data_IF_789488064611
#
_entry.id   IF_789488064611
#
_cell.length_a   1.000
_cell.length_b   1.000
_cell.length_c   1.000
_cell.angle_alpha   90.00
_cell.angle_beta   90.00
_cell.angle_gamma   90.00
#
_symmetry.space_group_name_H-M   'P 1'
#
loop_
_entity.id
_entity.type
_entity.pdbx_description
1 polymer ?
#
# COMPACT_ATOMS: atom_id res chain seq x y z
N UNK A 1 12.58 25.19 -3.47
CA UNK A 1 13.66 25.91 -4.39
C UNK A 1 13.35 26.79 -5.48
N UNK A 2 12.12 27.60 -5.31
CA UNK A 2 11.50 28.26 -6.45
C UNK A 2 11.93 30.11 -6.45
N UNK A 3 11.59 30.17 -5.26
CA UNK A 3 11.91 31.38 -4.57
C UNK A 3 13.44 32.09 -4.62
N UNK A 4 14.10 31.48 -4.02
CA UNK A 4 15.70 31.38 -4.49
C UNK A 4 16.40 31.83 -5.36
N UNK A 5 16.00 30.75 -6.28
CA UNK A 5 15.80 30.63 -7.57
C UNK A 5 15.86 32.17 -8.54
N UNK A 6 14.44 32.09 -8.50
CA UNK A 6 14.19 34.24 -8.56
C UNK A 6 14.77 34.98 -8.35
N UNK A 7 14.99 34.81 -6.79
CA UNK A 7 15.87 36.19 -6.45
C UNK A 7 17.57 36.13 -7.07
N UNK A 8 17.38 34.94 -6.95
CA UNK A 8 19.05 34.62 -7.80
C UNK A 8 19.01 35.05 -9.32
N UNK A 9 18.16 34.60 -9.62
CA UNK A 9 18.39 35.30 -11.33
C UNK A 9 17.77 36.93 -11.55
N UNK A 10 17.34 37.38 -10.46
CA UNK A 10 16.96 38.80 -10.73
C UNK A 10 18.41 39.91 -10.44
N UNK A 11 18.87 39.22 -9.26
CA UNK A 11 20.31 39.21 -8.87
C UNK A 11 21.06 39.64 -9.92
N UNK A 12 21.16 38.15 -10.70
CA UNK A 12 22.50 38.69 -11.79
C UNK A 12 22.00 39.15 -13.47
N UNK A 13 20.85 39.63 -13.26
CA UNK A 13 20.46 40.55 -14.19
C UNK A 13 21.05 41.39 -14.20
N UNK A 14 20.93 42.05 -12.80
CA UNK A 14 21.53 43.68 -11.66
C UNK A 14 22.93 43.77 -12.26
N UNK A 15 23.48 42.58 -12.29
CA UNK A 15 25.03 42.60 -12.23
C UNK A 15 25.22 42.74 -13.63
N UNK A 16 24.87 42.31 -14.69
CA UNK A 16 25.01 42.14 -16.37
C UNK A 16 25.05 43.67 -16.94
N UNK A 17 24.10 44.47 -16.13
CA UNK A 17 23.66 45.12 -16.59
C UNK A 17 24.78 46.62 -16.26
N UNK A 18 25.47 46.22 -14.71
CA UNK A 18 26.43 47.52 -14.32
C UNK A 18 27.43 46.99 -14.81
N UNK A 19 28.02 45.95 -15.66
CA UNK A 19 29.76 45.84 -16.18
C UNK A 19 29.82 45.53 -17.25
N UNK A 20 30.04 46.67 -18.36
CA UNK A 20 30.47 47.00 -19.96
C UNK A 20 31.33 47.38 -20.08
N UNK A 21 32.59 46.93 -20.16
CA UNK A 21 33.35 46.88 -21.67
C UNK A 21 33.96 45.95 -22.21
N UNK A 22 34.29 44.95 -22.21
CA UNK A 22 35.06 43.91 -23.09
C UNK A 22 34.65 42.34 -23.04
N UNK A 23 33.91 41.49 -21.92
CA UNK A 23 33.68 40.22 -21.50
C UNK A 23 32.44 40.14 -21.49
N UNK A 24 31.47 40.74 -23.00
CA UNK A 24 29.96 41.00 -22.83
C UNK A 24 29.50 40.09 -24.21
N UNK A 25 30.45 39.64 -25.04
CA UNK A 25 30.39 39.25 -26.33
C UNK A 25 30.23 38.02 -25.86
N UNK A 26 30.46 37.14 -24.66
CA UNK A 26 30.23 35.35 -24.63
C UNK A 26 29.13 35.04 -23.71
N UNK A 27 29.44 35.62 -22.51
CA UNK A 27 28.65 35.74 -21.10
C UNK A 27 27.09 36.18 -21.43
N UNK A 28 26.62 37.33 -22.35
CA UNK A 28 25.14 37.23 -22.39
C UNK A 28 24.95 36.31 -23.37
N UNK A 29 24.94 35.52 -24.34
CA UNK A 29 24.25 34.72 -24.71
C UNK A 29 24.57 33.01 -23.88
N UNK A 30 25.23 32.97 -23.02
CA UNK A 30 25.64 31.49 -22.40
C UNK A 30 24.44 31.92 -21.04
N UNK A 31 24.74 33.39 -20.89
CA UNK A 31 23.19 33.27 -19.83
C UNK A 31 21.64 33.58 -20.26
N UNK A 32 21.60 33.62 -21.80
CA UNK A 32 20.51 33.63 -21.78
C UNK A 32 19.81 32.18 -22.18
N UNK A 33 21.00 31.30 -22.72
CA UNK A 33 20.49 29.44 -22.80
C UNK A 33 20.29 29.32 -21.45
N UNK A 34 20.86 29.70 -20.61
CA UNK A 34 20.89 28.94 -18.99
C UNK A 34 19.47 29.88 -19.09
N UNK A 35 18.82 30.34 -18.91
CA UNK A 35 17.62 31.29 -18.66
C UNK A 35 16.46 30.03 -18.93
N UNK A 36 16.91 29.95 -20.60
CA UNK A 36 15.78 29.28 -21.24
C UNK A 36 15.85 27.45 -20.67
N UNK A 37 16.92 27.38 -20.75
CA UNK A 37 17.23 25.66 -20.24
C UNK A 37 15.95 25.88 -18.29
N UNK A 38 16.64 26.82 -17.73
CA UNK A 38 15.88 26.83 -16.79
C UNK A 38 13.98 27.21 -16.83
N UNK A 39 13.74 27.81 -17.27
CA UNK A 39 12.89 28.12 -17.75
C UNK A 39 11.82 26.84 -18.38
N UNK A 40 12.11 26.07 -19.50
CA UNK A 40 11.89 24.79 -19.67
C UNK A 40 11.48 23.99 -19.34
N UNK A 41 12.47 23.54 -17.76
CA UNK A 41 12.61 22.88 -16.90
C UNK A 41 11.12 23.05 -16.17
N UNK A 42 11.21 24.30 -15.68
CA UNK A 42 9.84 24.33 -14.50
C UNK A 42 8.70 24.77 -15.40
N UNK A 43 8.60 24.67 -16.71
CA UNK A 43 7.27 24.07 -17.24
C UNK A 43 6.99 22.80 -17.45
N UNK A 44 7.90 22.08 -17.78
CA UNK A 44 8.04 20.74 -17.50
C UNK A 44 7.64 19.87 -16.29
N UNK A 45 8.62 20.52 -15.27
CA UNK A 45 7.93 20.01 -13.50
C UNK A 45 6.60 21.32 -13.58
N UNK A 46 6.40 22.19 -14.07
CA UNK A 46 4.87 22.17 -13.77
C UNK A 46 3.08 21.44 -14.17
N UNK A 47 4.09 20.75 -15.77
CA UNK A 47 3.26 20.23 -16.72
C UNK A 47 2.91 18.19 -15.93
N UNK A 48 4.15 18.19 -15.43
CA UNK A 48 4.14 16.53 -14.92
C UNK A 48 3.83 16.69 -13.11
N UNK A 49 3.86 17.86 -12.51
CA UNK A 49 3.46 17.63 -11.17
C UNK A 49 1.86 16.55 -11.27
N UNK A 50 1.03 17.81 -11.86
CA UNK A 50 -0.48 17.22 -11.63
C UNK A 50 -0.49 16.20 -12.27
N UNK A 51 0.51 15.57 -12.98
CA UNK A 51 0.21 13.53 -13.51
C UNK A 51 0.88 13.06 -12.25
N UNK A 52 1.81 13.29 -11.61
CA UNK A 52 2.50 12.41 -11.02
C UNK A 52 1.47 12.72 -9.36
N UNK A 53 1.00 13.68 -8.97
CA UNK A 53 -0.01 13.67 -7.73
C UNK A 53 -1.47 13.07 -8.46
N UNK A 54 -2.26 12.92 -9.29
CA UNK A 54 -3.43 12.21 -9.75
C UNK A 54 -2.60 10.90 -9.84
N UNK A 55 -1.30 10.27 -10.52
CA UNK A 55 -0.92 8.78 -10.51
C UNK A 55 -0.59 8.35 -8.76
N UNK A 56 -0.35 9.32 -7.95
CA UNK A 56 -0.64 8.92 -6.55
C UNK A 56 -1.34 8.50 -6.16
N UNK A 57 -2.76 9.46 -6.54
CA UNK A 57 -3.92 9.27 -5.60
C UNK A 57 -4.91 7.93 -6.66
N UNK A 58 -4.62 7.41 -7.13
CA UNK A 58 -4.89 6.12 -8.32
C UNK A 58 -4.33 5.36 -7.19
N UNK A 59 -3.06 5.27 -7.35
CA UNK A 59 -2.27 3.87 -6.46
C UNK A 59 -2.71 4.07 -5.13
N UNK A 60 -2.53 5.20 -4.05
CA UNK A 60 -3.00 4.82 -2.98
C UNK A 60 -4.95 4.46 -3.21
N UNK A 61 -5.69 5.33 -3.74
CA UNK A 61 -6.80 4.32 -3.99
C UNK A 61 -6.89 3.08 -4.25
N UNK A 62 -6.06 2.35 -4.87
CA UNK A 62 -5.60 1.04 -5.34
C UNK A 62 -4.91 0.49 -4.25
N UNK A 63 -4.44 0.81 -3.23
CA UNK A 63 -3.99 -0.38 -2.51
C UNK A 63 -5.09 -0.35 -1.36
N UNK A 64 -5.65 0.90 -1.30
CA UNK A 64 -6.87 0.56 0.27
C UNK A 64 -7.86 -0.24 0.06
N UNK A 65 -8.67 -0.37 -1.74
CA UNK A 65 -9.09 -1.05 -1.86
C UNK A 65 -8.78 -2.48 -2.02
N UNK A 66 -7.43 -3.04 -1.88
CA UNK A 66 -6.76 -4.11 -2.17
C UNK A 66 -6.78 -4.30 -0.47
N UNK A 67 -6.59 -3.81 0.39
CA UNK A 67 -6.83 -3.95 1.80
C UNK A 67 -8.61 -4.73 2.24
N UNK A 68 -9.24 -3.30 1.78
CA UNK A 68 -10.43 -3.48 1.88
C UNK A 68 -11.17 -4.70 1.82
N UNK A 69 -10.68 -5.14 0.74
CA UNK A 69 -11.24 -6.63 -0.11
C UNK A 69 -10.56 -8.12 1.09
N UNK A 70 -9.13 -7.63 1.03
CA UNK A 70 -8.48 -8.57 2.06
C UNK A 70 -9.43 -8.69 3.16
N UNK A 71 -9.36 -8.04 4.24
CA UNK A 71 -10.13 -7.29 5.39
C UNK A 71 -11.45 -8.38 5.23
N UNK A 72 -12.21 -7.71 4.17
CA UNK A 72 -13.73 -8.31 4.18
C UNK A 72 -13.91 -10.17 4.03
N UNK A 73 -12.32 -10.70 3.34
CA UNK A 73 -12.56 -11.90 3.08
C UNK A 73 -12.10 -12.58 4.32
N UNK A 74 -11.49 -11.91 4.98
CA UNK A 74 -10.57 -12.40 6.20
C UNK A 74 -11.61 -12.33 7.44
N UNK A 75 -12.70 -11.31 7.41
CA UNK A 75 -14.08 -11.43 8.25
C UNK A 75 -14.93 -12.30 8.31
N UNK A 76 -15.34 -12.86 6.68
CA UNK A 76 -15.81 -13.85 6.05
C UNK A 76 -15.46 -15.23 6.77
N UNK A 77 -14.29 -15.44 6.08
CA UNK A 77 -13.38 -16.52 6.88
C UNK A 77 -13.53 -16.77 7.86
N UNK A 78 -13.35 -15.68 9.03
CA UNK A 78 -13.47 -16.16 10.45
C UNK A 78 -14.64 -16.38 10.54
N UNK A 79 -16.21 -15.94 10.47
CA UNK A 79 -17.45 -16.27 10.24
C UNK A 79 -17.65 -17.67 9.82
N UNK A 80 -16.82 -18.29 8.94
CA UNK A 80 -17.15 -19.54 8.72
C UNK A 80 -16.56 -20.40 9.15
N UNK A 81 -15.08 -20.51 9.58
CA UNK A 81 -14.34 -21.27 11.21
C UNK A 81 -15.40 -20.80 12.09
N UNK A 82 -15.58 -20.23 12.70
CA UNK A 82 -16.42 -19.87 13.95
C UNK A 82 -17.50 -20.73 13.54
N UNK A 83 -18.53 -21.27 12.68
CA UNK A 83 -19.52 -21.50 12.43
C UNK A 83 -19.03 -22.93 12.23
N UNK A 84 -18.39 -23.41 11.63
CA UNK A 84 -17.79 -24.46 11.67
C UNK A 84 -17.38 -25.36 13.14
N UNK A 85 -16.76 -24.70 14.08
CA UNK A 85 -16.01 -24.60 15.04
C UNK A 85 -17.15 -24.87 16.34
N UNK A 86 -18.25 -24.26 16.28
CA UNK A 86 -19.86 -24.43 16.60
C UNK A 86 -20.21 -25.33 16.78
N UNK A 87 -20.63 -26.12 14.72
CA UNK A 87 -21.05 -27.49 14.26
C UNK A 87 -19.97 -28.73 15.27
N UNK A 88 -18.52 -28.13 15.00
CA UNK A 88 -17.54 -29.22 15.51
C UNK A 88 -18.12 -29.69 17.12
N UNK A 89 -18.31 -28.30 17.96
CA UNK A 89 -18.39 -28.68 19.28
C UNK A 89 -19.63 -29.12 19.63
N UNK A 90 -20.71 -28.54 19.23
CA UNK A 90 -22.29 -28.99 19.15
C UNK A 90 -21.88 -30.45 18.76
N UNK A 91 -21.05 -31.35 17.77
CA UNK A 91 -21.58 -32.43 17.20
C UNK A 91 -20.48 -33.30 18.26
N UNK A 92 -19.56 -32.83 18.85
CA UNK A 92 -18.35 -33.51 20.11
C UNK A 92 -19.41 -33.84 21.59
N UNK A 93 -20.17 -32.67 21.38
CA UNK A 93 -20.66 -32.40 22.70
C UNK A 93 -22.36 -33.80 22.64
N UNK A 94 -22.61 -33.87 21.82
CA UNK A 94 -23.76 -34.87 21.51
C UNK A 94 -23.14 -36.38 21.20
N UNK A 95 -22.71 -36.44 20.95
CA UNK A 95 -21.40 -37.71 20.81
C UNK A 95 -21.20 -38.66 22.16
N UNK A 96 -20.76 -37.27 23.11
CA UNK A 96 -20.25 -37.97 24.66
C UNK A 96 -21.43 -37.80 25.38
N UNK A 97 -22.65 -37.04 24.71
CA UNK A 97 -23.77 -37.35 25.65
C UNK A 97 -24.62 -38.85 26.08
N UNK A 98 -24.84 -39.04 27.13
CA UNK A 98 -25.59 -40.56 27.47
C UNK A 98 -27.04 -40.41 27.25
N UNK A 99 -27.64 -39.15 26.49
CA UNK A 99 -29.03 -39.02 26.16
C UNK A 99 -28.78 -39.44 24.77
N UNK A 100 -28.02 -39.75 24.39
CA UNK A 100 -28.23 -39.67 22.38
C UNK A 100 -28.07 -41.46 22.06
N UNK A 101 -28.88 -42.12 21.07
CA UNK A 101 -28.96 -43.70 20.86
C UNK A 101 -27.83 -43.46 19.84
N UNK A 102 -27.28 -44.58 19.99
CA UNK A 102 -26.52 -45.66 19.07
C UNK A 102 -26.04 -44.85 17.26
N UNK A 103 -27.60 -44.66 16.45
CA UNK A 103 -27.60 -44.20 15.69
C UNK A 103 -27.03 -42.48 15.47
N UNK A 104 -27.79 -42.01 16.74
CA UNK A 104 -27.13 -40.83 16.55
C UNK A 104 -25.85 -40.06 16.78
N UNK A 105 -25.41 -41.39 17.43
CA UNK A 105 -23.55 -40.78 18.02
C UNK A 105 -22.56 -41.35 16.37
N UNK A 106 -23.20 -42.24 15.75
CA UNK A 106 -23.17 -42.86 14.35
C UNK A 106 -22.81 -41.26 13.42
N UNK A 107 -23.98 -41.11 13.60
CA UNK A 107 -24.28 -39.80 12.55
C UNK A 107 -23.56 -38.39 12.57
N UNK A 108 -23.19 -37.90 14.24
CA UNK A 108 -22.16 -36.54 14.83
C UNK A 108 -20.79 -37.65 13.95
N UNK A 109 -20.42 -38.39 14.69
CA UNK A 109 -19.04 -39.06 13.95
C UNK A 109 -18.63 -38.61 12.30
N UNK A 110 -19.91 -39.01 11.82
CA UNK A 110 -19.45 -39.15 10.28
C UNK A 110 -19.56 -37.46 10.10
N UNK A 111 -20.40 -36.97 10.83
CA UNK A 111 -20.36 -35.34 10.11
C UNK A 111 -18.81 -34.69 10.73
N UNK A 112 -18.38 -35.15 11.65
CA UNK A 112 -16.58 -34.65 12.29
C UNK A 112 -16.04 -35.46 11.15
N UNK A 113 -15.88 -36.65 10.90
CA UNK A 113 -15.23 -37.29 9.67
C UNK A 113 -15.21 -36.30 8.23
N UNK A 114 -16.74 -35.77 7.78
CA UNK A 114 -16.25 -35.05 6.54
C UNK A 114 -15.99 -33.76 7.24
N UNK A 115 -15.95 -33.38 7.94
CA UNK A 115 -15.76 -32.60 8.26
C UNK A 115 -14.10 -32.16 8.40
N UNK A 116 -13.44 -33.16 8.98
CA UNK A 116 -12.37 -33.08 9.37
C UNK A 116 -11.45 -33.17 8.23
N UNK A 117 -11.88 -34.22 6.95
CA UNK A 117 -11.56 -34.40 5.64
C UNK A 117 -11.65 -33.31 4.41
N UNK A 118 -12.76 -32.09 4.81
CA UNK A 118 -13.31 -31.30 4.09
C UNK A 118 -12.74 -30.02 4.14
N UNK A 119 -12.55 -29.69 5.10
CA UNK A 119 -12.26 -28.47 6.03
C UNK A 119 -10.71 -28.21 6.22
N UNK A 120 -10.21 -27.70 5.53
CA UNK A 120 -9.06 -27.03 5.13
C UNK A 120 -8.38 -25.71 5.70
N UNK A 121 -8.30 -25.04 6.87
CA UNK A 121 -7.88 -23.44 7.19
C UNK A 121 -7.54 -23.24 5.59
N UNK A 122 -8.59 -22.09 4.82
CA UNK A 122 -7.78 -21.12 3.56
C UNK A 122 -6.11 -21.16 4.47
N UNK A 123 -5.44 -21.32 3.50
CA UNK A 123 -3.71 -20.61 3.72
C UNK A 123 -3.87 -20.03 2.11
N UNK A 124 -3.08 -18.48 2.38
CA UNK A 124 -2.40 -17.30 1.73
C UNK A 124 -1.74 -18.12 0.78
N UNK A 125 -1.34 -18.77 -0.50
CA UNK A 125 0.12 -19.30 -0.70
C UNK A 125 0.63 -20.53 0.15
N UNK A 126 -0.42 -21.28 1.04
CA UNK A 126 -0.05 -22.25 1.44
C UNK A 126 0.76 -22.14 3.28
N UNK A 127 0.92 -20.54 3.51
CA UNK A 127 2.14 -19.91 4.10
C UNK A 127 1.49 -19.31 5.23
N UNK A 128 0.18 -18.76 5.22
CA UNK A 128 -0.56 -17.68 6.03
C UNK A 128 -1.83 -17.82 5.84
N UNK A 129 -2.60 -18.58 7.46
CA UNK A 129 -3.64 -18.60 7.39
C UNK A 129 -4.71 -17.27 7.25
N UNK A 130 -5.47 -17.69 6.71
CA UNK A 130 -6.72 -16.23 6.73
C UNK A 130 -7.24 -16.27 7.81
N UNK A 131 -7.05 -15.64 8.67
CA UNK A 131 -7.69 -15.37 9.77
C UNK A 131 -7.60 -13.72 10.09
N UNK A 132 -8.43 -12.89 10.89
CA UNK A 132 -8.84 -11.99 11.06
C UNK A 132 -6.88 -11.43 11.24
N UNK A 133 -5.92 -11.72 11.64
CA UNK A 133 -4.86 -10.84 11.83
C UNK A 133 -4.06 -11.07 10.51
N UNK A 134 -4.16 -11.18 9.32
CA UNK A 134 -3.44 -10.97 8.65
C UNK A 134 -3.81 -9.91 7.71
N UNK A 135 -4.80 -9.38 7.49
CA UNK A 135 -4.77 -7.94 7.51
C UNK A 135 -3.98 -6.84 8.16
N UNK A 136 -3.88 -6.75 9.34
CA UNK A 136 -2.77 -6.09 10.51
C UNK A 136 -1.38 -6.44 10.09
N UNK A 137 -1.26 -7.63 9.94
CA UNK A 137 0.28 -8.08 9.39
C UNK A 137 0.73 -7.31 8.18
N UNK A 138 -0.24 -7.36 6.95
CA UNK A 138 -0.18 -7.13 5.94
C UNK A 138 0.15 -5.28 5.91
N UNK A 139 -0.64 -4.71 6.60
CA UNK A 139 -0.55 -3.14 7.12
C UNK A 139 1.48 -3.09 7.78
N UNK A 140 1.13 -3.84 8.92
CA UNK A 140 2.69 -3.52 9.80
C UNK A 140 3.35 -3.60 8.63
N UNK A 141 3.54 -5.09 7.66
CA UNK A 141 4.94 -4.89 6.48
C UNK A 141 4.72 -3.80 6.11
N UNK A 142 3.42 -3.40 5.25
CA UNK A 142 4.05 -2.04 4.50
C UNK A 142 3.99 -0.52 5.27
N UNK A 143 3.88 -0.67 6.45
CA UNK A 143 4.15 0.58 7.08
C UNK A 143 5.51 0.38 7.37
N UNK A 144 6.18 -0.62 8.10
CA UNK A 144 7.55 -1.24 8.00
C UNK A 144 8.58 -0.76 6.94
N UNK A 145 8.10 -1.25 5.82
CA UNK A 145 8.76 -1.02 4.31
C UNK A 145 8.67 0.38 4.10
N UNK A 146 7.62 1.22 3.88
CA UNK A 146 7.25 2.73 3.26
C UNK A 146 8.06 3.56 4.38
N UNK A 147 8.37 3.13 6.12
CA UNK A 147 9.41 3.75 6.78
C UNK A 147 10.53 3.64 6.64
N UNK A 148 11.45 2.75 6.25
CA UNK A 148 12.34 2.18 5.68
C UNK A 148 13.07 2.97 4.50
N UNK A 149 12.41 3.10 3.26
CA UNK A 149 12.12 3.46 2.23
C UNK A 149 12.09 5.67 2.44
N UNK A 150 11.46 5.56 3.45
CA UNK A 150 11.62 7.00 3.37
C UNK A 150 12.68 7.65 4.38
N UNK A 151 13.00 6.67 5.11
CA UNK A 151 14.61 6.75 5.88
C UNK A 151 15.88 6.90 4.37
N UNK A 152 15.68 6.23 3.80
CA UNK A 152 16.72 6.02 2.54
C UNK A 152 16.50 7.51 1.88
N UNK A 153 15.43 8.15 1.55
CA UNK A 153 14.83 9.77 0.75
C UNK A 153 15.21 10.45 1.75
N UNK A 154 14.95 10.82 2.97
CA UNK A 154 15.18 11.63 3.74
C UNK A 154 16.19 11.90 4.82
N UNK A 155 17.00 11.09 4.96
CA UNK A 155 18.44 10.44 5.89
C UNK A 155 19.71 10.88 4.90
#
# INVERSE_FOLDING_TARGET
MTESLKVWTSTLQKFTFSNDSSNNIFSKPMFGCYVDITEIFLLVEKTFHPMYTLLSFISLTWVIKNLLIITFLCVECEKYYSAIKEVESMCTQMTSSERSSVNQKRFYKNILRVQDATFKELRVCGLFAVDASLPLRVIEFITTYTIVLLQFVFL
#
